data_IF_166300180612
#
_entry.id   IF_166300180612
#
_cell.length_a   1.000
_cell.length_b   1.000
_cell.length_c   1.000
_cell.angle_alpha   90.00
_cell.angle_beta   90.00
_cell.angle_gamma   90.00
#
_symmetry.space_group_name_H-M   'P 1'
#
loop_
_entity.id
_entity.type
_entity.pdbx_description
1 polymer ?
#
# COMPACT_ATOMS: atom_id res chain seq x y z
N UNK A 1 3.95 3.22 26.18
CA UNK A 1 4.83 1.97 25.84
C UNK A 1 3.53 0.81 25.14
N UNK A 2 4.25 -0.08 23.82
CA UNK A 2 3.29 -0.95 23.00
C UNK A 2 1.96 -1.52 23.65
N UNK A 3 1.87 -2.01 24.85
CA UNK A 3 1.31 -2.89 25.29
C UNK A 3 0.05 -2.21 25.33
N UNK A 4 0.23 -0.94 26.17
CA UNK A 4 -0.91 0.18 26.28
C UNK A 4 -1.58 0.64 25.25
N UNK A 5 -0.75 0.77 24.09
CA UNK A 5 -1.49 1.17 22.95
C UNK A 5 -1.83 0.01 22.42
N UNK A 6 -1.90 -1.43 22.33
CA UNK A 6 -2.65 -2.17 22.11
C UNK A 6 -3.50 -2.42 22.70
N UNK A 7 -3.59 -2.38 23.94
CA UNK A 7 -4.93 -2.34 25.04
C UNK A 7 -5.75 -1.10 24.51
N UNK A 8 -5.47 -0.41 23.72
CA UNK A 8 -6.24 0.96 23.38
C UNK A 8 -6.81 0.38 22.33
N UNK A 9 -5.91 -0.01 21.47
CA UNK A 9 -6.52 -0.23 19.70
C UNK A 9 -7.65 -1.41 20.32
N UNK A 10 -7.38 -2.82 21.29
CA UNK A 10 -8.55 -3.45 21.68
C UNK A 10 -10.20 -2.52 21.98
N UNK A 11 -9.68 -1.63 22.52
CA UNK A 11 -11.09 -0.66 23.46
C UNK A 11 -11.96 -0.01 21.99
N UNK A 12 -10.63 0.24 20.56
CA UNK A 12 -11.61 1.04 19.89
C UNK A 12 -11.63 0.16 18.66
N UNK A 13 -12.10 -0.93 18.79
CA UNK A 13 -12.37 -1.99 17.70
C UNK A 13 -13.32 -2.52 18.15
N UNK A 14 -13.84 -2.25 19.46
CA UNK A 14 -15.32 -2.70 19.90
C UNK A 14 -16.28 -1.51 19.73
N UNK A 15 -15.50 -0.28 19.73
CA UNK A 15 -17.05 0.67 19.10
C UNK A 15 -16.95 0.52 17.69
N UNK A 16 -18.45 1.32 17.52
CA UNK A 16 -19.07 1.53 16.50
C UNK A 16 -18.61 1.52 15.02
N UNK A 17 -18.46 0.42 13.82
CA UNK A 17 -17.64 0.03 13.13
C UNK A 17 -18.58 1.46 12.21
N UNK A 18 -17.78 1.86 10.78
CA UNK A 18 -18.20 2.78 10.22
C UNK A 18 -18.60 4.34 10.64
N UNK A 19 -18.11 4.39 12.01
CA UNK A 19 -18.22 6.03 12.41
C UNK A 19 -16.83 6.80 11.87
N UNK A 20 -16.37 7.69 11.01
CA UNK A 20 -15.48 8.21 10.10
C UNK A 20 -14.32 9.01 11.51
N UNK A 21 -15.23 9.10 12.53
CA UNK A 21 -13.87 9.79 13.70
C UNK A 21 -13.23 8.64 14.15
N UNK A 22 -13.88 7.32 14.19
CA UNK A 22 -13.48 6.52 15.39
C UNK A 22 -12.89 5.39 14.19
N UNK A 23 -12.77 5.65 13.36
CA UNK A 23 -11.61 5.16 12.10
C UNK A 23 -10.52 5.76 11.58
N UNK A 24 -10.61 7.10 11.89
CA UNK A 24 -9.22 8.31 11.95
C UNK A 24 -8.64 7.53 12.80
N UNK A 25 -9.05 7.45 14.31
CA UNK A 25 -8.89 7.32 15.35
C UNK A 25 -8.03 6.07 15.22
N UNK A 26 -8.42 4.72 14.85
CA UNK A 26 -7.76 3.51 14.31
C UNK A 26 -7.01 3.92 13.50
N UNK A 27 -6.47 4.21 12.42
CA UNK A 27 -5.41 4.84 11.20
C UNK A 27 -4.11 5.34 12.28
N UNK A 28 -5.00 6.33 12.91
CA UNK A 28 -3.56 7.31 13.74
C UNK A 28 -2.91 6.46 15.24
N UNK A 29 -3.87 5.44 15.52
CA UNK A 29 -3.09 4.65 16.50
C UNK A 29 -2.40 3.60 16.09
N UNK A 30 -2.23 2.84 14.78
CA UNK A 30 -2.30 2.12 13.93
C UNK A 30 -0.24 2.49 13.76
N UNK A 31 -0.77 3.65 13.06
CA UNK A 31 0.59 5.01 12.40
C UNK A 31 1.59 5.08 13.84
N UNK A 32 0.94 5.28 15.20
CA UNK A 32 1.42 5.15 16.35
C UNK A 32 2.47 3.93 16.73
N UNK A 33 1.06 3.16 16.58
CA UNK A 33 1.67 1.71 16.88
C UNK A 33 2.58 1.13 15.78
N UNK A 34 3.04 1.39 14.69
CA UNK A 34 3.82 1.26 14.20
C UNK A 34 5.24 1.64 13.85
N UNK A 35 5.11 3.11 14.63
CA UNK A 35 6.32 3.92 14.94
C UNK A 35 7.09 3.54 16.18
N UNK A 36 6.27 3.34 17.10
CA UNK A 36 6.58 2.33 18.17
C UNK A 36 7.28 1.36 18.20
N UNK A 37 6.83 0.59 17.56
CA UNK A 37 7.59 -0.91 17.18
C UNK A 37 8.81 -0.44 15.97
N UNK A 38 9.08 0.25 15.87
CA UNK A 38 10.02 0.72 14.47
C UNK A 38 9.95 0.21 13.40
N UNK A 39 8.45 -0.81 12.80
CA UNK A 39 7.96 -1.30 11.70
C UNK A 39 8.05 -0.77 10.86
N UNK A 40 9.31 -1.37 9.76
CA UNK A 40 9.36 -0.35 8.39
C UNK A 40 8.88 -1.69 7.14
N UNK A 41 8.08 -1.33 6.51
CA UNK A 41 7.99 -1.88 5.44
C UNK A 41 8.26 -1.27 3.89
N UNK A 42 9.10 -1.52 3.18
CA UNK A 42 9.52 -1.13 1.98
C UNK A 42 9.22 -2.23 0.94
N UNK A 43 8.41 -1.62 -0.16
CA UNK A 43 7.81 -2.49 -1.17
C UNK A 43 8.80 -1.86 -2.58
N UNK A 44 10.26 -2.35 -3.03
CA UNK A 44 10.69 -1.97 -4.40
C UNK A 44 10.05 -2.77 -5.56
N UNK A 45 10.18 -2.10 -6.78
CA UNK A 45 9.90 -2.86 -8.14
C UNK A 45 11.10 -2.13 -9.03
N UNK A 46 11.15 -3.29 -10.06
CA UNK A 46 12.63 -3.26 -10.96
C UNK A 46 12.69 -2.01 -11.76
N UNK A 47 11.74 -1.47 -12.21
CA UNK A 47 11.29 0.09 -12.72
C UNK A 47 10.13 0.47 -12.77
N UNK A 48 9.76 2.08 -12.96
CA UNK A 48 9.00 2.66 -12.43
C UNK A 48 8.14 2.49 -13.52
N UNK A 49 7.79 1.89 -14.33
CA UNK A 49 7.06 1.73 -15.73
C UNK A 49 6.51 0.03 -15.70
N UNK A 50 5.93 -0.28 -16.13
CA UNK A 50 5.19 -1.18 -16.31
C UNK A 50 3.98 -1.30 -17.06
N UNK A 51 4.04 -2.58 -18.11
CA UNK A 51 3.05 -2.30 -19.63
C UNK A 51 2.11 -3.38 -19.28
N UNK A 52 0.68 -3.02 -19.41
CA UNK A 52 -0.86 -4.31 -19.63
C UNK A 52 0.37 -5.35 -20.08
N UNK A 53 -0.08 -6.80 -19.64
CA UNK A 53 0.08 -8.44 -20.22
C UNK A 53 1.36 -8.44 -19.58
N UNK A 54 1.95 -7.61 -19.05
CA UNK A 54 3.59 -7.96 -18.49
C UNK A 54 3.84 -8.40 -17.13
N UNK A 55 4.67 -9.48 -16.71
CA UNK A 55 4.72 -9.63 -15.28
C UNK A 55 5.60 -8.59 -14.37
N UNK A 56 5.16 -8.32 -13.49
CA UNK A 56 5.82 -7.30 -12.44
C UNK A 56 5.98 -7.89 -11.02
N UNK A 57 7.19 -8.05 -11.11
CA UNK A 57 7.79 -8.54 -9.49
C UNK A 57 8.08 -7.00 -8.78
N UNK A 58 7.57 -7.87 -7.73
CA UNK A 58 7.82 -6.49 -6.43
C UNK A 58 8.81 -7.32 -5.20
N UNK A 59 9.57 -6.53 -4.45
CA UNK A 59 10.37 -6.98 -3.82
C UNK A 59 9.83 -5.98 -2.47
N UNK A 60 9.11 -6.74 -1.23
CA UNK A 60 9.39 -6.47 0.29
C UNK A 60 10.01 -6.36 1.01
N UNK A 61 10.30 -5.36 1.57
CA UNK A 61 11.58 -5.69 3.09
C UNK A 61 10.60 -5.41 4.25
N UNK A 62 10.74 -5.96 5.00
CA UNK A 62 10.28 -5.45 6.60
C UNK A 62 11.36 -5.48 7.37
N UNK A 63 11.42 -4.85 8.37
CA UNK A 63 12.23 -4.29 9.78
C UNK A 63 11.21 -4.31 10.27
N UNK A 64 12.23 -4.38 11.85
CA UNK A 64 11.90 -4.40 12.80
C UNK A 64 12.36 -3.76 14.20
N UNK A 65 12.56 -2.80 14.61
CA UNK A 65 13.18 -2.49 15.97
C UNK A 65 13.04 -2.53 17.17
N UNK A 66 11.59 -2.91 17.81
CA UNK A 66 11.18 -3.42 18.98
C UNK A 66 11.84 -4.65 19.48
N UNK A 67 12.03 -4.83 20.31
CA UNK A 67 12.07 -6.43 21.02
C UNK A 67 10.75 -7.19 21.41
N UNK A 68 9.49 -6.39 20.63
CA UNK A 68 8.24 -6.79 20.76
C UNK A 68 8.29 -8.01 19.68
N UNK A 69 7.76 -9.12 19.77
CA UNK A 69 7.62 -9.75 18.84
C UNK A 69 6.63 -9.21 17.72
N UNK A 70 6.96 -9.53 16.51
CA UNK A 70 6.56 -9.00 15.03
C UNK A 70 6.40 -9.68 14.02
N UNK A 71 5.16 -10.68 14.27
CA UNK A 71 5.20 -11.54 12.84
C UNK A 71 4.43 -11.50 11.92
N UNK A 72 5.11 -11.09 10.19
CA UNK A 72 4.88 -11.55 9.28
C UNK A 72 3.84 -12.91 8.80
N UNK A 73 2.34 -11.97 8.54
CA UNK A 73 1.78 -13.14 8.23
C UNK A 73 1.35 -13.25 6.73
N UNK A 74 0.60 -12.41 6.13
CA UNK A 74 0.57 -12.27 4.81
C UNK A 74 0.91 -11.33 4.22
N UNK A 75 0.71 -11.19 2.85
CA UNK A 75 0.92 -9.66 1.71
C UNK A 75 -0.31 -10.18 0.85
N UNK A 76 -0.96 -9.19 0.83
CA UNK A 76 -1.63 -9.09 0.05
C UNK A 76 -1.25 -7.30 -1.36
N UNK A 77 -1.32 -7.82 -2.37
CA UNK A 77 -1.19 -6.53 -3.75
C UNK A 77 -2.58 -6.51 -3.96
N UNK A 78 -2.36 -5.46 -4.27
CA UNK A 78 -3.84 -5.09 -4.96
C UNK A 78 -3.54 -3.92 -6.02
N UNK A 79 -4.08 -4.31 -7.01
CA UNK A 79 -3.72 -3.74 -8.37
C UNK A 79 -5.10 -3.71 -9.30
N UNK A 80 -4.83 -2.42 -10.24
CA UNK A 80 -6.33 -2.30 -11.00
C UNK A 80 -6.53 -3.81 -11.74
N UNK A 81 -7.75 -4.08 -11.50
CA UNK A 81 -8.48 -5.43 -12.02
C UNK A 81 -8.39 -6.91 -11.15
N UNK A 82 -7.50 -6.70 -10.15
CA UNK A 82 -7.43 -7.61 -9.58
C UNK A 82 -6.65 -7.57 -8.14
N UNK A 83 -5.77 -8.66 -7.66
CA UNK A 83 -5.10 -8.64 -6.19
C UNK A 83 -4.53 -9.71 -6.55
N UNK A 84 -3.26 -10.13 -5.50
CA UNK A 84 -2.59 -11.07 -5.26
C UNK A 84 -2.02 -11.30 -4.00
N UNK A 85 -2.58 -12.42 -3.55
CA UNK A 85 -2.39 -12.81 -1.81
C UNK A 85 -1.75 -13.76 -1.75
N UNK A 86 -0.41 -13.94 -0.60
CA UNK A 86 0.35 -14.82 -0.48
C UNK A 86 0.42 -15.29 1.46
N UNK A 87 0.21 -15.91 2.11
CA UNK A 87 0.55 -16.30 3.17
C UNK A 87 1.66 -17.26 3.84
N UNK A 88 1.29 -17.36 4.99
CA UNK A 88 2.45 -18.40 5.70
C UNK A 88 3.84 -17.64 5.21
N UNK A 89 3.88 -16.49 5.66
CA UNK A 89 5.64 -16.57 6.01
C UNK A 89 6.18 -17.03 7.24
N UNK A 90 7.31 -17.27 7.22
CA UNK A 90 8.13 -17.82 8.57
C UNK A 90 8.56 -16.71 8.98
N UNK A 91 8.35 -16.70 10.73
CA UNK A 91 8.04 -15.92 11.49
C UNK A 91 9.68 -14.96 11.45
N UNK A 92 10.69 -15.55 11.02
CA UNK A 92 12.56 -14.64 10.72
C UNK A 92 11.67 -13.82 9.44
N UNK A 93 11.40 -14.39 8.51
CA UNK A 93 11.23 -13.64 7.32
C UNK A 93 11.21 -12.27 7.31
N UNK A 94 12.39 -11.45 6.18
CA UNK A 94 12.82 -9.75 6.55
C UNK A 94 12.40 -9.75 5.15
N UNK A 95 12.09 -10.90 3.97
CA UNK A 95 12.00 -9.99 2.35
C UNK A 95 11.16 -11.46 1.84
N UNK A 96 10.06 -11.15 1.18
CA UNK A 96 9.57 -11.44 0.32
C UNK A 96 9.33 -10.64 -0.83
N UNK A 97 9.28 -11.83 -1.88
CA UNK A 97 9.65 -11.13 -3.87
C UNK A 97 7.52 -11.85 -3.95
N UNK A 98 7.37 -11.02 -4.69
CA UNK A 98 5.71 -11.92 -5.47
C UNK A 98 5.75 -11.16 -6.85
N UNK A 99 5.31 -12.13 -7.60
CA UNK A 99 5.54 -11.83 -9.36
C UNK A 99 3.88 -11.86 -9.84
N UNK A 100 3.21 -10.81 -9.83
CA UNK A 100 1.92 -10.87 -10.54
C UNK A 100 1.75 -10.41 -12.16
N UNK A 101 1.06 -11.10 -12.57
CA UNK A 101 0.47 -10.67 -14.01
C UNK A 101 -0.42 -9.52 -14.04
N UNK A 102 0.42 -8.52 -14.42
CA UNK A 102 -0.47 -7.30 -14.54
C UNK A 102 -1.51 -7.51 -15.66
N UNK A 103 -2.97 -6.85 -15.68
CA UNK A 103 -4.13 -7.63 -16.27
C UNK A 103 -3.95 -7.16 -17.69
N UNK A 104 -3.80 -7.55 -18.88
CA UNK A 104 -3.97 -6.81 -20.43
C UNK A 104 -5.17 -5.24 -20.34
N UNK A 105 -6.05 -5.89 -19.54
CA UNK A 105 -7.37 -4.21 -19.29
C UNK A 105 -7.10 -3.56 -18.79
N UNK A 106 -5.78 -3.62 -18.02
CA UNK A 106 -5.06 -2.76 -17.13
C UNK A 106 -5.13 -1.33 -17.05
N UNK A 107 -5.92 -0.06 -16.47
CA UNK A 107 -6.11 1.25 -17.18
C UNK A 107 -4.40 1.96 -17.07
N UNK A 108 -4.31 2.84 -18.35
CA UNK A 108 -2.99 3.48 -18.21
C UNK A 108 -3.11 4.48 -17.28
N UNK A 109 -1.93 4.85 -16.72
CA UNK A 109 -1.99 6.06 -15.63
C UNK A 109 -2.16 7.05 -16.41
N UNK A 110 -3.20 8.18 -16.54
CA UNK A 110 -2.96 9.26 -16.75
C UNK A 110 -3.86 9.94 -15.39
N UNK A 111 -3.44 10.94 -15.26
CA UNK A 111 -4.26 12.25 -14.49
C UNK A 111 -5.57 12.08 -14.37
N UNK A 112 -6.44 12.00 -13.01
CA UNK A 112 -7.93 11.90 -12.96
C UNK A 112 -8.69 12.71 -13.71
N UNK A 113 -8.12 13.70 -13.74
CA UNK A 113 -8.88 15.16 -14.28
C UNK A 113 -8.59 15.26 -16.00
N UNK A 114 -7.48 14.15 -16.72
CA UNK A 114 -7.64 13.96 -17.93
C UNK A 114 -8.16 12.87 -18.42
N UNK A 115 -8.61 12.19 -17.45
CA UNK A 115 -9.58 10.19 -18.32
C UNK A 115 -10.28 10.70 -18.83
N UNK A 116 -11.30 11.61 -19.00
CA UNK A 116 -12.57 12.33 -19.50
C UNK A 116 -12.41 13.81 -20.75
N UNK A 117 -13.00 13.69 -21.57
CA UNK A 117 -12.53 14.81 -22.70
C UNK A 117 -13.50 16.07 -21.56
N UNK A 118 -12.51 17.21 -21.21
CA UNK A 118 -13.08 18.42 -20.60
C UNK A 118 -14.04 19.13 -21.60
N UNK A 119 -15.23 20.19 -20.72
CA UNK A 119 -15.89 20.90 -21.78
C UNK A 119 -15.34 22.12 -21.61
N UNK A 120 -15.89 23.05 -22.28
CA UNK A 120 -15.40 24.75 -22.53
C UNK A 120 -15.23 24.96 -20.83
N UNK A 121 -13.80 25.60 -20.84
CA UNK A 121 -13.46 25.66 -19.30
C UNK A 121 -13.65 25.08 -17.81
N UNK A 122 -13.93 23.51 -17.60
CA UNK A 122 -14.04 22.73 -17.04
C UNK A 122 -13.42 21.19 -17.20
N UNK A 123 -13.22 20.39 -16.21
CA UNK A 123 -12.28 18.79 -16.54
C UNK A 123 -13.80 18.31 -15.50
N UNK A 124 -14.07 17.09 -16.66
CA UNK A 124 -15.00 16.04 -15.69
C UNK A 124 -14.29 14.86 -15.02
N UNK A 125 -14.89 15.11 -13.66
CA UNK A 125 -14.03 13.85 -12.83
C UNK A 125 -14.89 13.09 -12.46
N UNK A 126 -15.14 11.79 -12.71
CA UNK A 126 -16.20 10.82 -12.63
C UNK A 126 -16.02 10.25 -11.17
N UNK A 127 -15.31 10.47 -10.30
CA UNK A 127 -15.31 9.81 -8.81
C UNK A 127 -15.16 11.54 -8.38
N UNK A 128 -15.97 11.86 -7.67
CA UNK A 128 -16.04 13.18 -6.31
C UNK A 128 -14.99 12.88 -5.60
N UNK A 129 -14.67 11.64 -5.12
CA UNK A 129 -13.62 11.61 -4.52
C UNK A 129 -12.02 12.14 -4.47
N UNK A 130 -11.67 11.97 -5.36
CA UNK A 130 -10.51 12.23 -6.41
C UNK A 130 -10.54 14.12 -6.55
N UNK A 131 -11.28 14.83 -6.48
CA UNK A 131 -11.40 16.08 -6.58
C UNK A 131 -10.62 16.98 -6.05
N UNK A 132 -9.48 17.92 -5.97
CA UNK A 132 -8.81 18.08 -4.91
C UNK A 132 -7.30 17.36 -4.15
N UNK A 133 -7.42 16.22 -4.85
CA UNK A 133 -5.51 15.04 -4.46
C UNK A 133 -5.07 15.58 -5.25
N UNK A 134 -4.13 15.97 -5.35
CA UNK A 134 -2.80 16.44 -5.73
C UNK A 134 -2.23 15.54 -7.11
N UNK A 135 -2.52 13.98 -6.60
CA UNK A 135 -2.09 13.17 -7.62
C UNK A 135 -2.82 11.91 -7.21
N UNK A 136 -2.97 10.85 -8.10
CA UNK A 136 -3.83 9.77 -8.18
C UNK A 136 -3.45 9.21 -7.35
N UNK A 137 -4.13 8.47 -6.98
CA UNK A 137 -4.07 6.95 -5.96
C UNK A 137 -3.21 6.17 -6.38
N UNK A 138 -2.08 5.42 -5.64
CA UNK A 138 -0.99 4.52 -6.90
C UNK A 138 -1.67 3.61 -7.37
N UNK A 139 -1.08 3.01 -8.57
CA UNK A 139 -2.03 1.95 -9.04
C UNK A 139 -1.90 0.38 -8.56
N UNK A 140 -0.51 0.49 -7.72
CA UNK A 140 -0.11 -0.85 -6.80
C UNK A 140 -0.30 -0.21 -5.36
N UNK A 141 -0.92 -1.08 -4.74
CA UNK A 141 -0.75 -1.11 -3.20
C UNK A 141 -0.16 -2.80 -2.95
N UNK A 142 0.61 -2.63 -1.77
CA UNK A 142 1.19 -3.36 -0.82
C UNK A 142 0.66 -4.00 0.57
N UNK A 143 -0.65 -4.49 0.97
CA UNK A 143 -0.87 -4.69 2.44
C UNK A 143 -0.13 -5.39 2.89
N UNK A 144 0.78 -5.13 4.33
CA UNK A 144 1.29 -6.27 4.96
C UNK A 144 0.59 -6.63 6.45
N UNK A 145 0.42 -7.90 6.59
CA UNK A 145 -0.60 -8.23 7.71
C UNK A 145 0.98 -8.83 8.83
N UNK A 146 0.54 -7.78 10.03
CA UNK A 146 1.28 -8.33 10.67
C UNK A 146 0.67 -8.58 12.12
N UNK A 147 1.43 -9.63 12.65
CA UNK A 147 0.26 -10.42 14.18
C UNK A 147 1.01 -9.35 15.22
N UNK A 148 1.23 -8.56 16.22
CA UNK A 148 1.63 -8.24 17.30
C UNK A 148 1.07 -8.37 18.42
N UNK A 149 0.94 -9.07 19.19
CA UNK A 149 0.61 -9.14 20.68
C UNK A 149 -0.83 -9.82 20.84
N UNK A 150 -1.06 -10.65 19.73
CA UNK A 150 -2.42 -11.42 19.26
C UNK A 150 -3.41 -10.55 18.74
N UNK A 151 -2.79 -9.25 18.07
CA UNK A 151 -3.77 -8.44 17.34
C UNK A 151 -3.42 -8.26 16.24
N UNK A 152 -4.13 -8.13 15.19
CA UNK A 152 -3.03 -7.67 13.39
C UNK A 152 -3.15 -6.46 13.48
N UNK A 153 -2.16 -6.02 12.87
CA UNK A 153 -1.57 -4.49 12.59
C UNK A 153 -1.61 -4.70 10.82
N UNK A 154 -1.87 -4.01 9.77
CA UNK A 154 -1.80 -4.01 8.28
C UNK A 154 -1.19 -2.49 8.70
N UNK A 155 -0.07 -2.95 7.18
CA UNK A 155 0.83 -2.00 7.09
C UNK A 155 1.09 -1.72 5.28
N UNK A 156 0.23 -0.92 4.74
CA UNK A 156 0.53 -0.61 3.39
C UNK A 156 1.90 0.18 3.25
N UNK A 157 1.98 -0.55 1.94
CA UNK A 157 3.59 0.06 1.21
C UNK A 157 3.12 0.65 -0.23
N UNK A 158 3.34 1.75 -0.63
CA UNK A 158 3.69 1.66 -2.08
C UNK A 158 4.60 1.05 -2.92
N UNK A 159 4.87 0.21 -3.94
CA UNK A 159 6.16 -0.07 -4.65
C UNK A 159 6.58 1.27 -5.35
N UNK A 160 7.83 1.78 -4.89
CA UNK A 160 8.78 2.43 -5.88
C UNK A 160 9.97 1.60 -6.59
N UNK A 161 9.83 2.46 -7.74
CA UNK A 161 11.77 2.02 -8.14
C UNK A 161 12.24 2.93 -7.93
N UNK A 162 13.87 1.82 -8.02
CA UNK A 162 14.89 2.72 -7.11
C UNK A 162 15.38 4.08 -7.99
N UNK A 163 15.96 5.00 -7.67
CA UNK A 163 16.42 5.68 -8.26
C UNK A 163 18.07 6.13 -8.06
N UNK A 164 19.20 6.98 -8.58
CA UNK A 164 19.86 7.68 -7.76
C UNK A 164 20.18 8.27 -6.79
N UNK A 165 21.42 7.08 -6.07
CA UNK A 165 21.17 7.02 -4.62
C UNK A 165 20.90 9.03 -3.75
N UNK A 166 20.52 8.66 -2.54
CA UNK A 166 19.86 10.15 -2.18
C UNK A 166 18.64 10.56 -2.85
N UNK A 167 17.99 10.20 -3.79
CA UNK A 167 17.19 10.64 -4.05
C UNK A 167 15.83 9.68 -4.04
N UNK A 168 14.49 10.42 -3.69
CA UNK A 168 13.12 9.40 -3.57
C UNK A 168 12.93 8.44 -4.58
N UNK A 169 12.21 6.93 -4.31
CA UNK A 169 12.01 6.51 -5.48
C UNK A 169 10.95 6.81 -6.30
N UNK A 170 10.79 6.37 -7.78
CA UNK A 170 9.46 6.91 -8.33
C UNK A 170 8.27 5.99 -8.22
N UNK A 171 7.49 6.50 -7.89
CA UNK A 171 6.16 5.46 -8.33
C UNK A 171 5.94 5.08 -9.87
N UNK A 172 5.56 3.70 -9.06
CA UNK A 172 5.00 2.90 -10.72
C UNK A 172 4.29 3.87 -11.38
N UNK A 173 4.10 3.92 -12.63
CA UNK A 173 3.20 3.56 -13.75
C UNK A 173 2.79 3.23 -14.82
N UNK A 174 1.49 2.72 -15.24
CA UNK A 174 1.30 2.13 -15.76
C UNK A 174 1.10 2.54 -17.05
N UNK A 175 1.81 2.16 -18.46
CA UNK A 175 2.58 3.01 -19.50
C UNK A 175 1.25 2.26 -20.81
N UNK A 176 1.17 3.07 -21.71
CA UNK A 176 0.71 2.15 -23.13
C UNK A 176 2.16 1.44 -23.49
N UNK A 177 2.02 -0.12 -24.11
CA UNK A 177 2.97 -0.13 -25.40
C UNK A 177 3.40 0.51 -26.22
N UNK A 178 4.95 0.83 -26.16
CA UNK A 178 5.60 1.33 -27.16
C UNK A 178 5.58 0.35 -28.74
N UNK A 179 4.30 1.15 -29.51
CA UNK A 179 4.12 0.19 -31.21
C UNK A 179 5.44 0.85 -31.80
#
# INVERSE_FOLDING_TARGET
>A
SVPALLALRAKLAGLAPGDPVVDDKRHQLDRILQACLGLSVVTTAPAAEVVPGEKLTLTTTVSVRAKIPVRWMSTHVSYPGGGLSVDGFESSRTTGEFTLDVPAATPISHPYWLREEPTAGMFRVADAKLIGQPENPPPFTVDCTFDVGDQKLVVTSEPLAPTNPGKPGRRLAVISPVS
#
